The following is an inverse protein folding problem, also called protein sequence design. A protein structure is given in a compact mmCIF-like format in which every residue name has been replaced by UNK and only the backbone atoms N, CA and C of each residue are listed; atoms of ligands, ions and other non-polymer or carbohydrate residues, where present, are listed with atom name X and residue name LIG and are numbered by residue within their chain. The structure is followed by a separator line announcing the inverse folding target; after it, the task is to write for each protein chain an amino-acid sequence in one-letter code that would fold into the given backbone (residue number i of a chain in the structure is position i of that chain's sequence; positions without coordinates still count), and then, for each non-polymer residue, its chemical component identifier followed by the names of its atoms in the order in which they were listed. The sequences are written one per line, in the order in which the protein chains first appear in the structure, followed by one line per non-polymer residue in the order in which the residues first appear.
data_IF_317828677292
#
_entry.id   IF_317828677292
#
_cell.length_a   1.000
_cell.length_b   1.000
_cell.length_c   1.000
_cell.angle_alpha   90.00
_cell.angle_beta   90.00
_cell.angle_gamma   90.00
#
_symmetry.space_group_name_H-M   'P 1'
#
loop_
_entity.id
_entity.type
_entity.pdbx_description
1 polymer ?
#
# COMPACT_ATOMS: atom_id res chain seq x y z
N UNK A 1 12.68 2.97 10.82
CA UNK A 1 11.83 3.69 9.33
C UNK A 1 10.49 2.35 9.53
N UNK A 2 9.51 2.96 9.25
CA UNK A 2 8.61 2.53 8.74
C UNK A 2 7.74 2.79 7.38
N UNK A 3 7.57 1.40 7.05
CA UNK A 3 6.95 1.14 5.73
C UNK A 3 5.54 1.08 5.25
N UNK A 4 5.04 1.88 4.14
CA UNK A 4 3.82 1.48 3.72
C UNK A 4 3.75 0.96 2.44
N UNK A 5 2.99 -0.30 2.27
CA UNK A 5 3.19 -1.22 0.57
C UNK A 5 2.07 -0.36 -0.12
N UNK A 6 2.51 0.08 -1.05
CA UNK A 6 1.53 0.14 -2.10
C UNK A 6 0.65 -1.43 -2.19
N UNK A 7 -0.91 -0.74 -3.03
CA UNK A 7 -1.79 -1.71 -3.32
C UNK A 7 -0.87 -2.85 -4.51
N UNK A 8 -0.56 -1.93 -5.39
CA UNK A 8 0.36 -2.47 -6.48
C UNK A 8 1.53 -3.85 -6.02
N UNK A 9 2.34 -3.03 -5.33
CA UNK A 9 3.48 -3.97 -4.47
C UNK A 9 2.83 -4.89 -3.69
N UNK A 10 2.21 -5.20 -2.93
CA UNK A 10 1.31 -5.81 -2.07
C UNK A 10 1.02 -7.21 -3.20
N UNK A 11 0.15 -6.89 -3.94
CA UNK A 11 -0.09 -7.79 -5.07
C UNK A 11 0.86 -8.63 -6.04
N UNK A 12 2.25 -7.77 -6.18
CA UNK A 12 3.73 -8.23 -6.87
C UNK A 12 3.76 -9.03 -5.70
N UNK A 13 4.12 -8.64 -4.62
CA UNK A 13 4.50 -9.29 -3.85
C UNK A 13 3.57 -10.80 -3.02
N UNK A 14 2.47 -11.13 -3.44
CA UNK A 14 1.65 -12.24 -3.51
C UNK A 14 1.89 -13.27 -4.37
N UNK A 15 2.02 -12.54 -5.31
CA UNK A 15 1.80 -13.17 -6.83
C UNK A 15 3.32 -14.12 -7.10
N UNK A 16 4.64 -13.12 -6.46
CA UNK A 16 5.58 -13.46 -6.95
C UNK A 16 6.16 -12.79 -7.49
N UNK A 17 5.53 -11.94 -8.29
CA UNK A 17 5.98 -11.15 -9.31
C UNK A 17 7.40 -11.00 -9.68
N UNK A 18 8.27 -11.25 -10.76
CA UNK A 18 9.52 -10.89 -11.03
C UNK A 18 9.44 -9.04 -11.40
N UNK A 19 8.59 -8.60 -11.37
CA UNK A 19 9.07 -7.06 -11.44
C UNK A 19 8.77 -6.38 -10.42
N UNK A 20 8.69 -6.98 -9.08
CA UNK A 20 9.45 -6.25 -7.68
C UNK A 20 10.05 -6.54 -7.40
N UNK A 21 10.94 -5.15 -7.29
CA UNK A 21 12.19 -5.07 -6.90
C UNK A 21 12.57 -6.13 -6.12
N UNK A 22 14.23 -6.41 -6.13
CA UNK A 22 14.27 -7.50 -4.81
C UNK A 22 14.61 -7.09 -3.78
N UNK A 23 15.47 -5.37 -3.82
CA UNK A 23 15.27 -4.92 -2.41
C UNK A 23 14.15 -4.63 -1.68
N UNK A 24 13.07 -4.59 -2.62
CA UNK A 24 11.96 -4.09 -2.14
C UNK A 24 10.82 -5.18 -1.22
N UNK A 25 11.25 -6.66 -2.41
CA UNK A 25 10.75 -7.52 -1.62
C UNK A 25 11.57 -8.11 -0.29
N UNK A 26 12.59 -7.99 0.17
CA UNK A 26 13.49 -7.44 1.01
C UNK A 26 13.27 -6.70 2.29
N UNK A 27 12.39 -5.98 1.86
CA UNK A 27 11.94 -4.84 2.63
C UNK A 27 11.03 -5.34 3.68
N UNK A 28 10.10 -6.00 2.54
CA UNK A 28 8.78 -6.54 2.88
C UNK A 28 8.85 -7.51 3.95
N UNK A 29 9.94 -8.84 3.84
CA UNK A 29 10.06 -10.15 4.39
C UNK A 29 10.84 -9.01 5.64
N UNK A 30 11.56 -8.01 5.78
CA UNK A 30 12.69 -8.20 6.89
C UNK A 30 12.36 -6.85 8.09
N UNK A 31 11.68 -5.71 7.26
CA UNK A 31 11.35 -4.97 8.28
C UNK A 31 10.14 -4.30 8.82
N UNK A 32 9.80 -3.14 9.18
CA UNK A 32 7.93 -2.87 9.57
C UNK A 32 7.73 -2.32 8.71
N UNK A 33 6.45 -3.43 8.24
CA UNK A 33 5.58 -2.39 6.96
C UNK A 33 4.29 -2.97 7.89
N UNK A 34 2.98 -1.93 7.02
CA UNK A 34 2.48 -1.31 7.18
C UNK A 34 1.65 -1.70 6.13
N UNK A 35 -0.20 -2.40 5.75
CA UNK A 35 -0.77 -2.34 5.01
C UNK A 35 -2.19 -1.82 5.18
N UNK A 36 -2.53 -0.03 4.24
CA UNK A 36 -3.69 0.49 4.94
C UNK A 36 -4.90 -0.56 4.32
N UNK A 37 -5.80 -0.12 5.07
CA UNK A 37 -6.86 -0.85 4.94
C UNK A 37 -7.88 -0.39 3.81
N UNK A 38 -7.24 0.50 3.19
CA UNK A 38 -7.62 1.33 1.82
C UNK A 38 -7.39 0.49 1.15
N UNK A 39 -5.91 -0.42 1.04
CA UNK A 39 -6.00 -1.20 0.46
C UNK A 39 -5.87 -2.48 -0.19
N UNK A 40 -6.88 -3.16 1.27
CA UNK A 40 -7.63 -4.45 1.41
C UNK A 40 -8.80 -4.07 0.49
N UNK A 41 -9.44 -2.94 0.73
CA UNK A 41 -10.38 -2.09 0.41
C UNK A 41 -10.62 -2.06 -1.12
N UNK A 42 -9.69 -1.26 -1.90
CA UNK A 42 -9.19 -1.48 -3.31
C UNK A 42 -9.20 -2.92 -3.51
N UNK A 43 -8.87 -4.05 -3.59
CA UNK A 43 -8.57 -5.29 -3.64
C UNK A 43 -10.05 -5.68 -3.78
N UNK A 44 -10.39 -5.58 -2.57
CA UNK A 44 -12.26 -6.29 -2.45
C UNK A 44 -12.98 -5.57 -3.87
N UNK A 45 -12.87 -4.24 -4.15
CA UNK A 45 -12.94 -3.78 -4.74
C UNK A 45 -12.84 -4.57 -6.40
N UNK A 46 -11.83 -5.14 -6.26
CA UNK A 46 -11.11 -5.34 -7.71
C UNK A 46 -11.48 -6.88 -7.96
N UNK A 47 -11.53 -7.53 -7.12
CA UNK A 47 -11.94 -9.12 -6.90
C UNK A 47 -12.97 -8.94 -7.23
N UNK A 48 -14.55 -8.03 -6.62
CA UNK A 48 -15.99 -8.21 -6.95
C UNK A 48 -16.21 -7.97 -8.73
N UNK A 49 -15.27 -7.22 -8.90
CA UNK A 49 -15.20 -6.73 -10.55
C UNK A 49 -14.33 -7.98 -11.25
N UNK A 50 -14.04 -8.69 -10.85
CA UNK A 50 -13.03 -9.63 -11.79
C UNK A 50 -11.93 -8.93 -12.75
N UNK A 51 -11.72 -7.88 -12.06
CA UNK A 51 -10.30 -7.50 -12.25
C UNK A 51 -8.76 -7.79 -12.31
N UNK A 52 -9.10 -8.16 -10.43
CA UNK A 52 -7.92 -8.91 -10.60
C UNK A 52 -8.31 -10.57 -9.66
N UNK A 53 -7.59 -11.47 -9.81
CA UNK A 53 -7.55 -12.66 -9.23
C UNK A 53 -6.17 -13.27 -8.03
N UNK A 54 -6.63 -13.42 -7.44
CA UNK A 54 -5.63 -14.07 -5.96
C UNK A 54 -5.60 -15.32 -6.13
N UNK A 55 -4.42 -16.01 -5.81
CA UNK A 55 -4.07 -17.42 -5.51
C UNK A 55 -4.63 -17.84 -4.57
N UNK A 56 -5.23 -16.89 -3.17
CA UNK A 56 -5.41 -17.19 -2.20
C UNK A 56 -6.93 -16.29 -1.84
N UNK A 57 -7.46 -17.07 -0.95
CA UNK A 57 -9.35 -16.37 -0.40
C UNK A 57 -8.71 -14.93 -0.33
N UNK A 58 -9.94 -13.93 -0.09
CA UNK A 58 -9.74 -12.69 0.54
C UNK A 58 -9.61 -13.01 2.07
N UNK A 59 -10.15 -13.74 2.45
CA UNK A 59 -10.15 -13.99 4.13
C UNK A 59 -8.92 -14.33 4.51
N UNK A 60 -7.98 -15.08 3.97
CA UNK A 60 -6.69 -15.87 4.24
C UNK A 60 -6.05 -14.81 4.27
N UNK A 61 -6.22 -13.38 3.42
CA UNK A 61 -5.11 -12.14 3.47
C UNK A 61 -4.72 -11.78 4.79
N UNK A 62 -5.77 -11.49 5.35
CA UNK A 62 -5.69 -11.44 6.69
C UNK A 62 -4.35 -12.65 7.77
N UNK A 63 -4.55 -13.68 7.83
CA UNK A 63 -3.64 -14.77 8.35
C UNK A 63 -2.05 -14.14 7.26
N UNK A 64 -2.24 -14.24 5.74
CA UNK A 64 -0.76 -14.37 5.27
C UNK A 64 -0.06 -13.06 5.56
N UNK A 65 -0.83 -12.13 6.04
CA UNK A 65 -0.05 -10.52 6.31
C UNK A 65 0.38 -10.93 7.88
N UNK A 66 -0.36 -11.14 8.62
CA UNK A 66 -0.04 -11.33 10.04
C UNK A 66 1.12 -12.18 10.19
N UNK A 67 1.55 -13.53 8.86
CA UNK A 67 2.58 -14.05 8.97
C UNK A 67 3.73 -13.64 8.43
N UNK A 68 3.57 -12.50 7.49
CA UNK A 68 4.93 -11.93 7.20
C UNK A 68 4.73 -10.98 8.12
N UNK A 69 4.11 -10.76 9.15
CA UNK A 69 4.41 -9.08 9.93
C UNK A 69 4.55 -7.92 9.70
N UNK A 70 3.07 -7.90 8.34
CA UNK A 70 2.54 -7.19 8.43
C UNK A 70 1.33 -6.16 8.61
N UNK A 71 1.00 -5.07 9.58
CA UNK A 71 1.01 -4.93 10.37
C UNK A 71 -0.87 -4.05 9.56
N UNK A 72 -2.06 -3.98 9.38
CA UNK A 72 -2.87 -3.43 8.94
C UNK A 72 -3.20 -2.05 9.60
N UNK A 73 -2.80 -1.19 8.72
CA UNK A 73 -2.95 0.34 9.62
C UNK A 73 -4.61 1.31 9.24
N UNK A 74 -5.06 1.30 9.92
CA UNK A 74 -6.83 1.68 9.90
C UNK A 74 -6.85 3.28 9.46
N UNK A 75 -7.55 3.61 8.98
CA UNK A 75 -8.19 4.89 8.63
C UNK A 75 -8.59 5.88 9.93
N UNK A 76 -7.91 6.71 10.03
CA UNK A 76 -8.58 7.55 11.11
C UNK A 76 -9.22 9.03 10.52
N UNK A 77 -9.37 10.10 11.30
CA UNK A 77 -9.54 11.30 10.60
C UNK A 77 -8.82 11.85 10.34
N UNK A 78 -7.35 12.29 10.80
CA UNK A 78 -6.49 12.98 10.35
C UNK A 78 -5.92 12.64 9.45
N UNK A 79 -5.68 11.26 8.84
CA UNK A 79 -5.81 10.50 7.61
C UNK A 79 -6.85 11.74 6.39
N UNK A 80 -7.98 11.56 6.88
CA UNK A 80 -9.03 12.55 5.85
C UNK A 80 -8.67 14.39 6.13
N UNK A 81 -8.22 14.26 7.15
CA UNK A 81 -7.76 16.01 7.31
C UNK A 81 -7.28 15.83 6.71
N UNK A 82 -5.62 15.35 6.08
CA UNK A 82 -4.32 15.47 5.19
C UNK A 82 -5.20 15.28 3.71
N UNK A 83 -6.00 14.23 3.81
CA UNK A 83 -6.38 14.02 2.25
C UNK A 83 -6.50 15.22 1.81
N UNK A 84 -8.02 16.32 2.03
CA UNK A 84 -8.42 17.37 1.79
C UNK A 84 -7.90 18.40 1.42
N UNK A 85 -6.85 18.54 1.37
CA UNK A 85 -5.89 19.71 1.55
C UNK A 85 -4.67 19.13 0.26
N UNK A 86 -4.85 18.06 -0.05
CA UNK A 86 -3.48 17.32 -1.25
C UNK A 86 -3.75 17.79 -2.14
N UNK A 87 -2.52 18.39 -3.09
CA UNK A 87 -2.72 18.62 -4.40
C UNK A 87 -3.18 17.43 -5.35
N UNK A 88 -3.94 18.01 -6.47
CA UNK A 88 -4.10 16.53 -7.28
C UNK A 88 -3.23 16.29 -8.75
N UNK A 89 -1.82 15.78 -7.55
CA UNK A 89 -1.26 15.35 -8.72
C UNK A 89 -1.31 13.85 -9.07
N UNK A 90 -2.35 13.36 -8.28
CA UNK A 90 -2.80 12.54 -8.20
C UNK A 90 -4.27 11.82 -8.42
N UNK A 91 -5.35 11.47 -8.78
CA UNK A 91 -6.37 11.30 -8.98
C UNK A 91 -7.26 10.01 -8.30
N UNK A 92 -6.55 8.86 -8.24
CA UNK A 92 -7.26 7.54 -7.60
C UNK A 92 -7.13 8.35 -5.75
N UNK A 93 -8.45 7.90 -5.15
CA UNK A 93 -8.89 8.28 -4.46
C UNK A 93 -7.82 7.43 -3.30
N UNK A 94 -7.55 6.00 -3.44
CA UNK A 94 -7.34 4.74 -2.86
C UNK A 94 -5.12 5.42 -2.89
N UNK A 95 -4.94 5.57 -3.61
CA UNK A 95 -3.72 6.31 -3.79
C UNK A 95 -3.23 7.74 -2.82
N UNK A 96 -4.46 8.20 -2.92
CA UNK A 96 -4.34 10.08 -2.26
C UNK A 96 -4.23 9.43 -0.77
N UNK A 97 -5.04 8.36 0.01
CA UNK A 97 -4.99 8.25 0.58
C UNK A 97 -3.90 7.27 1.55
N UNK A 98 -3.27 6.53 0.37
CA UNK A 98 -1.94 6.55 1.15
C UNK A 98 -0.74 7.68 0.96
N UNK A 99 -1.04 8.42 0.10
CA UNK A 99 -0.39 9.58 0.66
C UNK A 99 -0.67 10.61 1.80
N UNK A 100 -1.61 10.47 2.28
CA UNK A 100 -2.23 10.78 3.50
C UNK A 100 -1.76 10.54 4.43
N UNK A 101 -1.62 9.23 4.94
CA UNK A 101 -1.70 8.12 5.68
C UNK A 101 -0.05 8.11 6.09
N UNK A 102 0.91 8.37 4.46
CA UNK A 102 2.34 7.88 5.13
C UNK A 102 2.64 9.66 5.37
N UNK A 103 1.92 10.60 5.14
CA UNK A 103 2.32 12.11 5.75
C UNK A 103 1.99 12.14 7.05
N UNK A 104 0.97 11.65 7.52
CA UNK A 104 0.77 11.74 8.96
C UNK A 104 1.64 10.98 9.75
N UNK A 105 2.10 9.67 9.58
CA UNK A 105 2.70 8.82 10.43
C UNK A 105 4.32 9.22 9.83
N UNK A 106 4.75 9.61 8.62
CA UNK A 106 6.08 9.62 8.16
C UNK A 106 6.38 8.13 7.87
N UNK A 107 5.78 7.53 7.04
CA UNK A 107 6.01 6.48 6.45
C UNK A 107 6.94 6.50 5.48
N UNK A 108 7.25 5.79 4.80
CA UNK A 108 7.61 5.28 3.35
C UNK A 108 6.96 4.70 2.53
N UNK A 109 6.41 5.00 1.59
CA UNK A 109 5.49 4.33 1.06
C UNK A 109 6.33 3.57 -0.16
N UNK A 110 6.20 2.30 -0.17
CA UNK A 110 6.86 0.89 -1.32
C UNK A 110 5.90 1.36 -2.51
N UNK A 111 6.32 1.86 -3.47
CA UNK A 111 5.17 2.09 -5.04
C UNK A 111 6.41 2.61 -5.89
N UNK A 112 6.07 2.32 -7.21
CA UNK A 112 6.63 2.82 -8.37
C UNK A 112 6.12 3.81 -8.87
N UNK A 113 4.61 4.02 -8.60
CA UNK A 113 3.84 5.38 -9.08
C UNK A 113 4.25 6.28 -9.08
N UNK A 114 4.50 6.94 -10.44
CA UNK A 114 5.59 8.60 -10.34
C UNK A 114 4.66 9.78 -9.79
N UNK A 115 3.34 9.56 -10.08
CA UNK A 115 2.27 10.90 -9.51
C UNK A 115 2.65 10.86 -8.20
N UNK A 116 2.34 9.51 -7.06
CA UNK A 116 2.92 9.71 -5.77
C UNK A 116 4.08 10.22 -5.63
N UNK A 117 4.94 9.87 -6.28
CA UNK A 117 6.58 10.50 -6.22
C UNK A 117 6.37 12.03 -5.42
N UNK A 118 5.45 12.34 -6.99
CA UNK A 118 5.22 14.15 -6.61
C UNK A 118 4.78 15.14 -5.57
N UNK A 119 4.30 13.92 -4.65
CA UNK A 119 3.52 14.37 -2.93
C UNK A 119 4.82 14.63 -2.35
N UNK A 120 4.71 15.42 -0.95
CA UNK A 120 5.98 15.59 0.11
C UNK A 120 6.05 14.24 0.93
N UNK A 121 5.85 13.13 0.24
CA UNK A 121 5.92 12.07 1.43
C UNK A 121 7.55 10.59 0.90
N UNK A 122 8.37 10.18 1.71
CA UNK A 122 9.15 9.61 1.39
C UNK A 122 8.96 8.07 0.47
N UNK A 123 9.53 8.04 -0.91
CA UNK A 123 8.61 6.96 -1.73
C UNK A 123 10.20 6.09 -2.03
N UNK A 124 9.85 4.45 -2.28
CA UNK A 124 11.06 3.85 -2.73
C UNK A 124 10.84 2.80 -3.44
N UNK A 125 11.45 2.70 -4.47
CA UNK A 125 10.99 1.28 -5.27
C UNK A 125 12.54 1.17 -6.34
N UNK A 126 13.61 -0.05 -6.05
CA UNK A 126 14.48 -0.16 -6.75
C UNK A 126 14.90 -1.28 -6.22
#
# INVERSE_FOLDING_TARGET
VKYLIDTHALIFYLEGNPNLPNRVKEIIENEKCFLSIASLWEIAIKISLDKIELTTSFEDLEVLLAKNNIEVKQIDIKDLSILQSLPFYHRDPFDRLLVAQAAQENYTLLTKDQSIALYNVATYWK
#
